data_IF_097447023419
#
_entry.id   IF_097447023419
#
_cell.length_a   1.000
_cell.length_b   1.000
_cell.length_c   1.000
_cell.angle_alpha   90.00
_cell.angle_beta   90.00
_cell.angle_gamma   90.00
#
_symmetry.space_group_name_H-M   'P 1'
#
loop_
_entity.id
_entity.type
_entity.pdbx_description
1 polymer ?
#
# COMPACT_ATOMS: atom_id res chain seq x y z
N UNK A 1 -5.28 -10.52 14.97
CA UNK A 1 -4.74 -9.22 14.12
C UNK A 1 -4.61 -9.80 12.76
N UNK A 2 -6.01 -10.06 11.80
CA UNK A 2 -6.15 -10.25 10.29
C UNK A 2 -6.49 -8.81 9.89
N UNK A 3 -6.42 -7.65 10.11
CA UNK A 3 -5.94 -6.31 9.34
C UNK A 3 -4.46 -6.43 8.48
N UNK A 4 -3.30 -6.50 9.08
CA UNK A 4 -2.55 -7.08 8.85
C UNK A 4 -2.42 -7.90 7.27
N UNK A 5 -3.57 -8.92 7.43
CA UNK A 5 -3.18 -9.55 6.17
C UNK A 5 -3.69 -9.28 4.93
N UNK A 6 -4.47 -7.84 4.95
CA UNK A 6 -4.38 -7.16 3.57
C UNK A 6 -3.38 -5.94 3.02
N UNK A 7 -3.48 -4.78 4.10
CA UNK A 7 -2.72 -4.07 4.51
C UNK A 7 -1.07 -3.95 4.03
N UNK A 8 -0.39 -5.05 4.60
CA UNK A 8 0.93 -5.78 4.41
C UNK A 8 1.40 -6.00 2.70
N UNK A 9 0.05 -6.83 1.98
CA UNK A 9 0.38 -7.35 0.47
C UNK A 9 0.25 -6.13 -0.26
N UNK A 10 -0.82 -5.29 -0.24
CA UNK A 10 -0.81 -4.16 -0.84
C UNK A 10 0.30 -3.12 -0.41
N UNK A 11 0.90 -2.96 0.14
CA UNK A 11 2.12 -2.01 1.04
C UNK A 11 3.38 -2.45 -0.47
N UNK A 12 3.52 -3.73 0.08
CA UNK A 12 4.72 -4.63 -0.90
C UNK A 12 3.69 -4.23 -2.00
N UNK A 13 2.70 -4.99 -2.54
CA UNK A 13 2.91 -4.38 -4.46
C UNK A 13 2.65 -3.17 -4.88
N UNK A 14 2.50 -1.52 -4.27
CA UNK A 14 2.33 -1.15 -4.60
C UNK A 14 4.06 -0.50 -4.22
N UNK A 15 4.57 -0.88 -3.36
CA UNK A 15 6.38 -0.53 -3.53
C UNK A 15 6.93 -0.77 -4.80
N UNK A 16 6.72 -2.22 -5.05
CA UNK A 16 7.15 -3.35 -6.09
C UNK A 16 6.58 -2.41 -7.27
N UNK A 17 5.33 -2.05 -7.56
CA UNK A 17 5.04 -1.30 -9.25
C UNK A 17 5.67 0.49 -8.76
N UNK A 18 5.58 0.80 -8.11
CA UNK A 18 6.94 1.95 -7.82
C UNK A 18 8.25 1.96 -8.45
N UNK A 19 8.49 1.15 -8.19
CA UNK A 19 9.94 0.43 -8.41
C UNK A 19 10.63 0.79 -9.55
N UNK A 20 9.37 -0.21 -10.13
CA UNK A 20 9.45 -0.59 -11.88
C UNK A 20 9.08 0.83 -12.43
N UNK A 21 7.99 1.65 -12.15
CA UNK A 21 7.89 2.97 -12.86
C UNK A 21 9.20 3.85 -12.72
N UNK A 22 9.43 3.67 -11.79
CA UNK A 22 10.70 4.49 -11.39
C UNK A 22 12.58 4.27 -11.94
N UNK A 23 12.21 2.68 -12.63
CA UNK A 23 13.17 2.41 -13.00
C UNK A 23 13.13 2.47 -14.51
N UNK A 24 12.06 2.38 -15.23
CA UNK A 24 11.28 2.15 -16.51
C UNK A 24 11.02 3.78 -17.14
N UNK A 25 10.22 4.58 -16.37
CA UNK A 25 9.99 5.73 -16.67
C UNK A 25 9.53 6.77 -16.30
N UNK A 26 10.67 6.96 -15.25
CA UNK A 26 11.37 8.20 -14.35
C UNK A 26 12.78 7.68 -14.01
N UNK A 27 13.26 7.35 -15.05
CA UNK A 27 15.11 7.48 -15.33
C UNK A 27 15.78 8.52 -14.68
N UNK A 28 14.74 9.75 -14.74
CA UNK A 28 15.83 11.02 -14.89
C UNK A 28 15.58 11.44 -13.31
N UNK A 29 15.04 10.74 -12.80
CA UNK A 29 14.63 10.85 -11.16
C UNK A 29 15.99 10.31 -10.46
N UNK A 30 16.67 10.86 -9.35
CA UNK A 30 17.69 10.55 -8.88
C UNK A 30 17.76 9.49 -7.95
N UNK A 31 18.49 8.53 -7.44
CA UNK A 31 18.45 7.22 -7.51
C UNK A 31 17.67 7.26 -5.62
N UNK A 32 18.48 8.20 -4.67
CA UNK A 32 18.25 8.56 -3.66
C UNK A 32 16.65 8.95 -3.05
N UNK A 33 15.67 9.85 -4.15
CA UNK A 33 14.75 10.50 -4.41
C UNK A 33 13.28 9.11 -4.49
N UNK A 34 14.19 8.61 -6.04
CA UNK A 34 13.40 6.87 -5.97
C UNK A 34 13.29 6.05 -4.65
N UNK A 35 14.12 5.90 -3.99
CA UNK A 35 13.75 5.17 -2.89
C UNK A 35 13.16 5.38 -2.05
N UNK A 36 13.33 7.16 -1.46
CA UNK A 36 11.79 7.47 -1.11
C UNK A 36 10.57 7.52 -1.37
N UNK A 37 10.28 7.78 -2.96
CA UNK A 37 9.19 8.19 -3.72
C UNK A 37 8.64 6.07 -3.22
N UNK A 38 9.30 4.87 -3.70
CA UNK A 38 8.78 3.94 -3.22
C UNK A 38 8.13 3.60 -1.81
N UNK A 39 9.48 4.35 -0.78
CA UNK A 39 8.93 3.89 0.89
C UNK A 39 7.52 4.40 0.89
N UNK A 40 7.55 5.96 0.77
CA UNK A 40 6.17 6.60 0.70
C UNK A 40 5.48 6.39 -0.09
N UNK A 41 5.26 5.73 -0.89
CA UNK A 41 3.82 5.14 -1.83
C UNK A 41 3.74 3.68 -1.63
N UNK A 42 4.82 2.75 -0.62
CA UNK A 42 4.26 1.75 0.06
C UNK A 42 3.68 1.76 1.61
N UNK A 43 4.02 2.90 2.29
CA UNK A 43 3.63 3.30 3.42
C UNK A 43 2.40 4.14 3.39
N UNK A 44 1.85 4.99 2.23
CA UNK A 44 0.75 5.40 1.92
C UNK A 44 -0.28 4.97 1.63
N UNK A 45 0.12 3.54 0.64
CA UNK A 45 -0.70 2.72 0.54
C UNK A 45 -1.51 1.69 1.53
N UNK A 46 -0.11 1.21 2.17
CA UNK A 46 -0.66 0.48 3.40
C UNK A 46 -1.74 1.25 4.30
N UNK A 47 -1.45 2.28 4.45
CA UNK A 47 -2.13 3.38 5.63
C UNK A 47 -3.68 3.67 4.58
N UNK A 48 -3.94 3.15 3.74
CA UNK A 48 -5.26 3.77 3.03
C UNK A 48 -5.93 2.57 3.28
N UNK A 49 -5.34 1.17 2.61
CA UNK A 49 -5.61 -0.06 2.93
C UNK A 49 -5.85 -0.23 4.35
N UNK A 50 -5.66 0.33 5.24
CA UNK A 50 -5.60 -0.16 6.81
C UNK A 50 -6.90 0.99 6.93
N UNK A 51 -7.06 1.81 6.77
CA UNK A 51 -8.68 2.88 6.59
C UNK A 51 -9.49 2.19 6.51
N UNK A 52 -9.82 1.88 4.83
CA UNK A 52 -10.68 0.88 4.29
C UNK A 52 -10.98 -0.17 4.41
N UNK A 53 -10.23 -0.94 4.73
CA UNK A 53 -10.34 -2.58 5.51
C UNK A 53 -10.26 -2.25 6.72
N UNK A 54 -10.19 -1.26 7.37
CA UNK A 54 -11.32 -1.18 9.19
C UNK A 54 -12.43 -1.25 9.04
N UNK A 55 -13.10 -0.57 7.92
CA UNK A 55 -14.44 -0.65 8.12
C UNK A 55 -15.25 -1.85 7.67
N UNK A 56 -14.57 -2.57 6.31
CA UNK A 56 -15.20 -3.58 6.13
C UNK A 56 -15.48 -4.46 7.27
N UNK A 57 -14.96 -4.49 7.87
CA UNK A 57 -15.46 -5.47 9.67
C UNK A 57 -16.59 -5.36 10.41
N UNK A 58 -16.65 -3.75 10.43
CA UNK A 58 -17.56 -3.63 10.82
C UNK A 58 -19.29 -4.10 10.49
N UNK A 59 -19.08 -4.23 8.62
CA UNK A 59 -20.05 -4.39 8.28
C UNK A 59 -20.52 -6.08 8.28
N UNK A 60 -19.61 -6.95 8.49
CA UNK A 60 -19.94 -8.03 8.39
C UNK A 60 -20.28 -8.80 9.77
N UNK A 61 -20.13 -7.71 11.22
CA UNK A 61 -20.56 -8.19 12.22
C UNK A 61 -22.48 -8.10 11.90
N UNK A 62 -22.55 -7.05 11.44
CA UNK A 62 -23.95 -7.38 11.59
C UNK A 62 -25.16 -7.76 10.59
N UNK A 63 -24.48 -8.57 9.67
CA UNK A 63 -25.16 -9.21 8.70
C UNK A 63 -25.33 -10.97 8.95
N UNK A 64 -25.08 -10.92 10.55
CA UNK A 64 -25.35 -11.96 11.30
C UNK A 64 -26.07 -12.02 12.54
N UNK A 65 -26.77 -11.22 12.52
CA UNK A 65 -28.19 -11.04 13.59
C UNK A 65 -29.96 -11.25 13.21
#
# INVERSE_FOLDING_TARGET
MQFFKYSVPIAFLVGTIAWIMLGTSYEEVPYDSRVYITFAAAIFSGVIAFVLFRKEKEEKIDEKK
#
